data_IF_934459844999
#
_entry.id   IF_934459844999
#
_cell.length_a   1.000
_cell.length_b   1.000
_cell.length_c   1.000
_cell.angle_alpha   90.00
_cell.angle_beta   90.00
_cell.angle_gamma   90.00
#
_symmetry.space_group_name_H-M   'P 1'
#
loop_
_entity.id
_entity.type
_entity.pdbx_description
1 polymer ?
#
# COMPACT_ATOMS: atom_id res chain seq x y z
N UNK A 1 5.26 4.39 -7.89
CA UNK A 1 4.10 6.15 -8.00
C UNK A 1 3.45 4.95 -6.85
N UNK A 2 2.64 4.14 -7.05
CA UNK A 2 2.43 3.59 -6.15
C UNK A 2 3.18 4.00 -4.43
N UNK A 3 2.62 4.08 -2.94
CA UNK A 3 1.14 4.13 -2.50
C UNK A 3 1.38 5.92 -2.67
N UNK A 4 1.91 6.92 -3.16
CA UNK A 4 2.11 8.36 -2.70
C UNK A 4 0.84 9.01 -3.82
N UNK A 5 0.22 8.27 -4.93
CA UNK A 5 -0.40 8.59 -5.97
C UNK A 5 -1.67 7.93 -5.94
N UNK A 6 -1.49 6.68 -5.58
CA UNK A 6 -2.87 5.42 -5.73
C UNK A 6 -2.75 4.76 -4.43
N UNK A 7 -4.37 4.42 -4.16
CA UNK A 7 -5.08 3.18 -3.69
C UNK A 7 -5.73 2.27 -4.75
N UNK A 8 -5.80 1.06 -3.75
CA UNK A 8 -6.97 -0.06 -4.61
C UNK A 8 -7.80 -0.70 -3.70
N UNK A 9 -9.32 -0.73 -4.34
CA UNK A 9 -9.81 -1.90 -3.85
C UNK A 9 -9.56 -2.81 -4.46
N UNK A 10 -9.37 -3.90 -4.01
CA UNK A 10 -9.67 -5.71 -5.03
C UNK A 10 -11.33 -5.84 -4.84
N UNK A 11 -11.74 -6.73 -5.98
CA UNK A 11 -13.12 -7.67 -6.42
C UNK A 11 -13.01 -7.81 -5.12
N UNK A 12 -12.67 -8.10 -4.21
CA UNK A 12 -13.12 -8.76 -2.48
C UNK A 12 -13.54 -7.94 -1.28
N UNK A 13 -13.11 -6.52 -2.33
CA UNK A 13 -13.55 -5.98 -0.83
C UNK A 13 -11.98 -5.02 -0.09
N UNK A 14 -10.88 -5.85 -0.77
CA UNK A 14 -9.84 -5.45 0.28
C UNK A 14 -9.26 -4.31 -0.15
N UNK A 15 -9.14 -3.32 0.79
CA UNK A 15 -7.73 -2.27 0.23
C UNK A 15 -6.31 -2.34 0.56
N UNK A 16 -5.88 -2.11 -0.76
CA UNK A 16 -4.03 -2.30 -1.03
C UNK A 16 -3.16 -0.95 -1.84
N UNK A 17 -2.45 -0.73 -1.06
CA UNK A 17 -1.50 0.30 -1.80
C UNK A 17 -1.60 0.42 -3.00
N UNK A 18 -1.21 -0.98 -3.86
CA UNK A 18 -1.03 -1.46 -5.44
C UNK A 18 -2.24 -2.91 -5.88
N UNK A 19 -1.71 -2.66 -7.10
CA UNK A 19 -2.38 -3.94 -7.60
C UNK A 19 -1.45 -5.30 -7.10
N UNK A 20 0.11 -5.24 -7.13
CA UNK A 20 0.79 -6.49 -7.07
C UNK A 20 1.43 -6.97 -5.35
N UNK A 21 0.68 -5.44 -4.41
CA UNK A 21 1.39 -5.87 -3.22
C UNK A 21 0.48 -7.03 -2.35
N UNK A 22 1.43 -7.82 -1.78
CA UNK A 22 0.88 -9.17 -1.77
C UNK A 22 0.40 -9.43 -0.14
N UNK A 23 1.12 -8.01 0.71
CA UNK A 23 0.40 -8.50 2.43
C UNK A 23 -0.75 -7.68 2.75
N UNK A 24 -1.92 -8.06 3.63
CA UNK A 24 -2.41 -7.21 4.20
C UNK A 24 -2.28 -6.12 5.29
N UNK A 25 -1.73 -5.33 5.08
CA UNK A 25 -1.47 -4.07 6.35
C UNK A 25 -3.03 -3.01 6.89
N UNK A 26 -4.02 -3.29 5.43
CA UNK A 26 -4.87 -1.71 5.92
C UNK A 26 -6.04 -2.98 6.89
N UNK A 27 -6.34 -1.91 7.95
CA UNK A 27 -7.76 -2.29 8.51
C UNK A 27 -9.14 -1.94 7.60
N UNK A 28 -10.24 -1.81 8.12
CA UNK A 28 -11.44 -1.08 7.16
C UNK A 28 -11.87 -0.07 7.31
N UNK A 29 -11.82 0.83 6.79
CA UNK A 29 -12.76 2.10 6.45
C UNK A 29 -13.64 2.25 5.32
N UNK A 30 -14.27 3.29 5.81
CA UNK A 30 -15.74 3.28 5.38
C UNK A 30 -15.41 3.93 3.74
N UNK A 31 -13.80 4.41 3.27
CA UNK A 31 -14.11 4.93 2.07
C UNK A 31 -12.46 5.42 1.97
N UNK A 32 -12.43 4.98 0.47
CA UNK A 32 -10.65 5.11 -0.13
C UNK A 32 -9.74 6.06 0.50
N UNK A 33 -10.69 6.86 0.84
CA UNK A 33 -10.14 8.62 1.03
C UNK A 33 -9.49 8.62 2.71
N UNK A 34 -10.43 7.66 3.09
CA UNK A 34 -9.62 7.80 4.75
C UNK A 34 -8.27 6.36 4.74
N UNK A 35 -8.22 5.34 4.16
CA UNK A 35 -7.60 4.67 3.69
C UNK A 35 -6.19 5.09 2.71
N UNK A 36 -6.60 5.89 2.38
CA UNK A 36 -5.50 6.58 1.95
C UNK A 36 -4.69 7.73 3.05
N UNK A 37 -5.17 8.11 3.32
CA UNK A 37 -4.83 9.08 4.60
C UNK A 37 -4.30 8.18 5.66
N UNK A 38 -4.44 7.04 6.29
CA UNK A 38 -4.46 6.23 7.38
C UNK A 38 -3.01 6.01 7.82
N UNK A 39 -2.74 5.59 8.86
CA UNK A 39 -1.34 5.11 9.44
C UNK A 39 -0.72 4.35 8.33
N UNK A 40 -1.20 3.27 8.25
CA UNK A 40 -1.07 2.21 7.29
C UNK A 40 -0.16 2.72 5.81
N UNK A 41 -0.87 3.63 5.36
CA UNK A 41 -0.42 4.60 4.32
C UNK A 41 0.84 5.57 4.39
N UNK A 42 0.93 6.10 5.50
CA UNK A 42 1.81 6.85 5.93
C UNK A 42 3.00 6.25 6.32
N UNK A 43 2.64 5.29 7.02
CA UNK A 43 4.27 4.20 7.78
C UNK A 43 5.04 3.70 5.97
N UNK A 44 3.98 3.43 5.12
CA UNK A 44 4.01 2.49 3.81
C UNK A 44 5.02 3.82 3.82
N UNK A 45 4.79 4.85 2.83
CA UNK A 45 5.20 5.83 2.18
C UNK A 45 6.54 6.29 2.82
N UNK A 46 6.33 6.25 4.48
CA UNK A 46 7.69 7.09 5.09
C UNK A 46 9.42 5.74 4.74
N UNK A 47 8.72 4.62 4.81
CA UNK A 47 9.75 3.49 4.64
C UNK A 47 10.09 3.70 3.57
N UNK A 48 9.51 4.06 2.40
CA UNK A 48 9.43 3.97 1.25
C UNK A 48 10.91 5.53 0.86
N UNK A 49 10.88 6.85 1.32
CA UNK A 49 11.38 7.76 1.37
C UNK A 49 12.87 7.63 1.87
N UNK A 50 12.92 6.21 3.01
CA UNK A 50 13.91 5.99 3.65
C UNK A 50 14.89 4.71 2.55
N UNK A 51 14.15 4.22 1.68
CA UNK A 51 14.95 3.24 1.19
C UNK A 51 14.75 1.94 1.67
N UNK A 52 13.37 1.47 2.99
CA UNK A 52 13.01 0.39 3.47
C UNK A 52 12.92 -0.52 2.57
N UNK A 53 13.19 -1.73 3.10
CA UNK A 53 12.89 -2.88 2.47
C UNK A 53 11.15 -2.95 2.98
N UNK A 54 10.46 -3.13 2.34
CA UNK A 54 9.21 -3.38 2.81
C UNK A 54 8.50 -4.56 2.43
N UNK A 55 7.99 -5.37 3.22
CA UNK A 55 7.22 -6.26 3.15
C UNK A 55 6.19 -6.32 2.33
N UNK A 56 5.76 -7.11 0.83
CA UNK A 56 4.84 -6.99 0.28
C UNK A 56 5.30 -6.30 -0.98
N UNK A 57 5.95 -5.48 -1.23
CA UNK A 57 7.27 -5.20 -2.48
C UNK A 57 7.38 -5.82 -3.09
N UNK A 58 7.77 -7.27 -2.72
CA UNK A 58 9.02 -8.47 -3.06
C UNK A 58 9.09 -8.49 -4.83
N UNK A 59 7.64 -8.00 -5.37
CA UNK A 59 7.21 -8.41 -6.94
C UNK A 59 8.44 -6.96 -7.71
N UNK A 60 7.83 -5.74 -7.13
CA UNK A 60 8.63 -4.99 -7.75
C UNK A 60 10.29 -5.13 -7.32
N UNK A 61 10.71 -5.09 -6.41
CA UNK A 61 12.12 -5.67 -6.27
C UNK A 61 12.87 -6.70 -7.14
N UNK A 62 12.26 -7.66 -7.53
CA UNK A 62 12.63 -8.74 -8.22
C UNK A 62 12.44 -7.84 -9.73
N UNK A 63 11.70 -7.81 -10.32
CA UNK A 63 11.51 -7.12 -11.70
C UNK A 63 12.10 -5.34 -11.86
N UNK A 64 12.28 -4.88 -10.47
CA UNK A 64 13.26 -3.54 -10.63
C UNK A 64 14.79 -3.89 -11.32
#
# INVERSE_FOLDING_TARGET
>A
MAPFTHIQLNPYGEINPCCIFDKRIYQKYDSLFQAFNSPENKDLRSKMIKDERIEGCEKCYRDD
#
